data_IF_221950787849
#
_entry.id   IF_221950787849
#
_cell.length_a   1.000
_cell.length_b   1.000
_cell.length_c   1.000
_cell.angle_alpha   90.00
_cell.angle_beta   90.00
_cell.angle_gamma   90.00
#
_symmetry.space_group_name_H-M   'P 1'
#
loop_
_entity.id
_entity.type
_entity.pdbx_description
1 polymer ?
#
# COMPACT_ATOMS: atom_id res chain seq x y z
N UNK A 1 -25.50 -13.51 10.63
CA UNK A 1 -23.83 -13.67 9.82
C UNK A 1 -24.26 -12.59 8.27
N UNK A 2 -25.55 -12.38 7.67
CA UNK A 2 -25.56 -11.33 6.79
C UNK A 2 -25.63 -9.99 7.03
N UNK A 3 -25.33 -9.63 7.72
CA UNK A 3 -25.41 -7.99 8.35
C UNK A 3 -23.63 -7.96 8.21
N UNK A 4 -23.07 -8.85 8.81
CA UNK A 4 -21.75 -8.84 8.88
C UNK A 4 -20.89 -8.54 7.30
N UNK A 5 -21.17 -9.52 6.54
CA UNK A 5 -20.83 -9.33 5.21
C UNK A 5 -21.16 -8.35 4.45
N UNK A 6 -22.97 -7.49 4.26
CA UNK A 6 -22.98 -6.44 4.19
C UNK A 6 -22.26 -5.42 4.46
N UNK A 7 -22.13 -5.32 6.02
CA UNK A 7 -21.17 -3.66 6.55
C UNK A 7 -19.79 -4.13 5.76
N UNK A 8 -18.90 -5.42 5.37
CA UNK A 8 -17.75 -5.57 4.85
C UNK A 8 -17.41 -5.22 3.89
N UNK A 9 -18.93 -5.39 2.51
CA UNK A 9 -18.77 -5.14 1.51
C UNK A 9 -19.15 -3.38 1.18
N UNK A 10 -19.69 -3.05 2.40
CA UNK A 10 -19.99 -1.70 2.23
C UNK A 10 -18.78 -0.93 2.51
N UNK A 11 -18.10 -1.36 3.32
CA UNK A 11 -16.89 -1.02 3.96
C UNK A 11 -15.41 -0.99 2.43
N UNK A 12 -15.55 -1.63 1.81
CA UNK A 12 -14.84 -2.28 0.37
C UNK A 12 -15.71 -1.56 -0.25
N UNK A 13 -16.49 -1.00 -0.64
CA UNK A 13 -16.71 -0.08 -1.51
C UNK A 13 -16.28 1.05 -1.23
N UNK A 14 -16.57 1.73 -0.05
CA UNK A 14 -16.13 2.72 0.50
C UNK A 14 -14.68 3.13 0.46
N UNK A 15 -14.28 2.06 0.68
CA UNK A 15 -12.84 2.37 0.38
C UNK A 15 -11.95 2.66 -1.05
N UNK A 16 -12.72 1.72 -1.72
CA UNK A 16 -12.62 1.78 -3.39
C UNK A 16 -13.14 3.49 -3.64
N UNK A 17 -13.82 4.00 -3.23
CA UNK A 17 -14.55 5.08 -3.72
C UNK A 17 -13.39 5.75 -3.01
N UNK A 18 -13.27 6.02 -2.06
CA UNK A 18 -11.56 7.19 -1.51
C UNK A 18 -10.29 7.08 -2.37
N UNK A 19 -9.91 5.97 -2.98
CA UNK A 19 -8.90 5.73 -3.85
C UNK A 19 -9.38 6.31 -5.24
N UNK A 20 -10.51 5.68 -5.33
CA UNK A 20 -11.15 6.58 -6.76
C UNK A 20 -10.62 7.88 -6.94
N UNK A 21 -11.04 8.75 -5.73
CA UNK A 21 -10.69 10.21 -5.28
C UNK A 21 -9.57 10.60 -5.66
N UNK A 22 -8.52 9.76 -4.94
CA UNK A 22 -7.28 10.15 -4.71
C UNK A 22 -6.38 10.24 -6.14
N UNK A 23 -6.94 8.89 -6.85
CA UNK A 23 -5.97 8.94 -8.49
C UNK A 23 -6.86 9.89 -9.22
N UNK A 24 -7.95 10.07 -9.06
CA UNK A 24 -8.63 11.11 -9.82
C UNK A 24 -7.95 12.68 -9.90
N UNK A 25 -7.72 13.18 -8.41
CA UNK A 25 -7.27 14.32 -8.11
C UNK A 25 -5.35 14.27 -8.67
N UNK A 26 -5.21 12.81 -8.48
CA UNK A 26 -3.45 12.26 -9.04
C UNK A 26 -3.34 12.57 -10.78
N UNK A 27 -4.45 12.21 -11.20
CA UNK A 27 -4.50 12.48 -13.11
C UNK A 27 -4.44 13.97 -13.19
N UNK A 28 -5.27 14.54 -12.53
CA UNK A 28 -6.11 16.19 -12.75
C UNK A 28 -4.61 17.21 -12.54
N UNK A 29 -4.11 16.57 -11.42
CA UNK A 29 -2.64 17.00 -11.09
C UNK A 29 -1.41 17.10 -12.07
N UNK A 30 -1.52 15.72 -12.46
CA UNK A 30 -0.20 15.48 -13.29
C UNK A 30 -0.74 15.97 -14.61
N UNK A 31 -1.85 16.84 -15.14
CA UNK A 31 -1.95 17.36 -16.14
C UNK A 31 -1.45 19.14 -16.19
N UNK A 32 -0.94 19.40 -15.40
CA UNK A 32 -0.41 20.72 -14.72
C UNK A 32 1.26 20.87 -15.46
N UNK A 33 1.16 21.96 -16.33
CA UNK A 33 2.63 22.30 -17.10
C UNK A 33 3.67 21.88 -16.09
N UNK A 34 3.42 22.15 -14.46
CA UNK A 34 4.51 22.21 -13.33
C UNK A 34 4.59 20.74 -12.91
N UNK A 35 4.40 20.26 -13.42
CA UNK A 35 4.71 19.04 -13.35
C UNK A 35 5.57 18.24 -13.15
N UNK A 36 6.83 17.45 -12.31
CA UNK A 36 7.99 17.02 -12.61
C UNK A 36 7.88 15.53 -13.50
N UNK A 37 7.98 15.34 -14.66
CA UNK A 37 7.79 14.37 -15.29
C UNK A 37 9.27 13.62 -15.11
N UNK A 38 10.30 13.97 -14.65
CA UNK A 38 11.47 13.26 -14.51
C UNK A 38 11.57 12.48 -13.09
N UNK A 39 10.63 13.03 -12.15
CA UNK A 39 11.01 11.95 -11.33
C UNK A 39 10.78 10.40 -11.04
N UNK A 40 11.60 9.64 -10.36
CA UNK A 40 12.27 8.30 -10.51
C UNK A 40 12.03 8.10 -9.12
N UNK A 41 10.31 6.95 -8.87
CA UNK A 41 10.51 6.51 -7.37
C UNK A 41 11.38 5.47 -6.87
N UNK A 42 11.94 5.92 -5.77
CA UNK A 42 12.85 4.65 -5.28
C UNK A 42 12.43 3.67 -5.52
N UNK A 43 13.71 2.47 -6.04
CA UNK A 43 13.63 1.35 -6.01
C UNK A 43 12.42 0.40 -4.83
N UNK A 44 12.93 0.96 -3.31
CA UNK A 44 12.02 0.69 -2.29
C UNK A 44 10.35 0.60 -2.25
N UNK A 45 9.99 1.28 -3.04
CA UNK A 45 8.47 1.04 -3.36
C UNK A 45 8.03 0.68 -4.24
N UNK A 46 8.86 -0.59 -4.83
CA UNK A 46 8.46 -1.14 -6.02
C UNK A 46 8.46 -3.01 -4.98
N UNK A 47 9.75 -3.21 -4.10
CA UNK A 47 10.33 -4.57 -3.53
C UNK A 47 9.22 -4.45 -2.50
N UNK A 48 8.91 -3.29 -1.62
CA UNK A 48 7.12 -2.89 -0.89
C UNK A 48 6.13 -3.57 -1.96
N UNK A 49 5.48 -3.62 -2.86
CA UNK A 49 4.49 -4.09 -3.89
C UNK A 49 4.66 -5.21 -3.86
N UNK A 50 6.05 -5.96 -3.91
CA UNK A 50 5.98 -7.39 -4.28
C UNK A 50 6.29 -8.21 -2.91
N UNK A 51 6.11 -7.12 -1.81
CA UNK A 51 6.36 -8.03 -0.35
C UNK A 51 4.25 -8.29 -0.48
N UNK A 52 4.22 -6.72 -0.50
CA UNK A 52 2.23 -6.78 -0.05
C UNK A 52 1.59 -7.70 -1.00
N UNK A 53 2.07 -8.09 -1.96
CA UNK A 53 1.09 -9.05 -3.04
C UNK A 53 1.67 -10.49 -2.26
N UNK A 54 3.33 -10.91 -2.00
CA UNK A 54 3.27 -11.80 -1.08
C UNK A 54 2.51 -12.21 -0.19
N UNK A 55 3.07 -11.18 0.83
CA UNK A 55 1.35 -11.05 2.36
C UNK A 55 0.21 -11.63 1.98
N UNK A 56 -0.14 -11.00 0.86
CA UNK A 56 -1.77 -11.73 -0.04
C UNK A 56 -1.60 -13.32 -0.36
N UNK A 57 -0.77 -13.51 -0.80
CA UNK A 57 -0.92 -14.81 -0.85
C UNK A 57 -0.74 -15.82 0.62
N UNK A 58 0.20 -15.17 1.19
CA UNK A 58 0.26 -16.24 2.60
C UNK A 58 -1.12 -16.12 3.48
N UNK A 59 -1.69 -14.97 3.03
CA UNK A 59 -3.09 -14.76 3.55
C UNK A 59 -4.09 -16.10 2.95
N UNK A 60 -4.09 -16.15 1.74
CA UNK A 60 -4.96 -17.08 1.18
C UNK A 60 -4.75 -18.23 1.78
N UNK A 61 -2.98 -18.72 1.70
CA UNK A 61 -2.84 -19.89 2.06
C UNK A 61 -2.99 -19.90 3.35
N UNK A 62 -3.20 -19.26 4.80
CA UNK A 62 -3.63 -19.36 6.09
C UNK A 62 -4.90 -19.81 6.15
N UNK A 63 -5.46 -18.80 4.98
CA UNK A 63 -6.92 -18.86 5.26
C UNK A 63 -7.37 -20.67 4.92
N UNK A 64 -7.03 -21.20 3.70
CA UNK A 64 -6.93 -22.46 3.16
C UNK A 64 -6.56 -23.38 4.35
N UNK A 65 -5.48 -23.31 4.54
CA UNK A 65 -4.82 -24.57 5.77
C UNK A 65 -5.84 -24.16 7.36
N UNK A 66 -6.84 -23.38 7.70
CA UNK A 66 -7.47 -23.38 9.12
C UNK A 66 -8.83 -23.84 8.22
N UNK A 67 -8.88 -23.52 7.03
CA UNK A 67 -10.49 -24.67 6.60
C UNK A 67 -10.14 -26.09 6.03
N UNK A 68 -8.71 -26.32 6.18
CA UNK A 68 -8.57 -27.95 6.41
C UNK A 68 -8.34 -28.43 7.86
N UNK A 69 -9.11 -28.12 8.72
CA UNK A 69 -8.75 -28.09 10.53
C UNK A 69 -7.21 -28.16 10.66
N UNK A 70 -6.17 -27.73 10.05
CA UNK A 70 -4.99 -27.42 10.09
C UNK A 70 -4.24 -26.35 10.76
N UNK A 71 -5.11 -25.83 12.03
CA UNK A 71 -4.92 -24.73 12.79
C UNK A 71 -3.49 -24.33 12.91
N UNK A 72 -2.49 -25.34 13.08
CA UNK A 72 -0.78 -24.99 13.35
C UNK A 72 -0.33 -24.43 12.35
N UNK A 73 -0.65 -25.36 11.10
CA UNK A 73 -0.36 -24.73 9.73
C UNK A 73 -0.95 -23.25 9.29
N UNK A 74 -2.15 -22.93 9.77
CA UNK A 74 -2.57 -21.58 9.78
C UNK A 74 -2.26 -20.32 10.37
N UNK A 75 -1.74 -20.76 12.00
CA UNK A 75 -0.77 -19.59 12.52
C UNK A 75 0.47 -19.52 12.47
N UNK A 76 1.33 -20.40 11.60
CA UNK A 76 2.28 -20.17 11.10
C UNK A 76 2.03 -19.23 9.88
N UNK A 77 0.67 -19.87 8.56
CA UNK A 77 1.11 -18.50 7.96
C UNK A 77 0.69 -17.54 7.98
N UNK A 78 -0.30 -17.24 9.30
CA UNK A 78 -0.26 -15.76 9.43
C UNK A 78 0.73 -14.72 10.11
N UNK A 79 1.38 -15.76 11.23
CA UNK A 79 2.42 -15.30 11.71
C UNK A 79 3.70 -14.54 10.32
N UNK A 80 3.58 -15.31 9.64
CA UNK A 80 4.51 -15.04 8.54
C UNK A 80 4.02 -13.53 7.40
N UNK A 81 2.39 -13.58 7.43
CA UNK A 81 2.22 -12.42 6.93
C UNK A 81 2.12 -11.18 7.92
N UNK A 82 1.92 -11.79 9.13
CA UNK A 82 2.15 -10.34 9.68
C UNK A 82 3.62 -9.99 9.96
N UNK A 83 4.74 -10.95 9.40
CA UNK A 83 6.48 -10.39 9.28
C UNK A 83 6.27 -9.32 8.30
N UNK A 84 5.71 -9.90 7.12
CA UNK A 84 5.45 -9.34 5.71
C UNK A 84 5.00 -8.09 5.40
N UNK A 85 3.96 -8.09 6.38
CA UNK A 85 3.59 -6.90 6.67
C UNK A 85 4.38 -5.49 7.08
N UNK A 86 4.80 -5.95 8.69
CA UNK A 86 6.13 -5.38 9.28
C UNK A 86 6.79 -5.07 8.36
N UNK A 87 7.61 -5.96 6.97
CA UNK A 87 8.69 -5.22 6.15
C UNK A 87 8.20 -4.30 5.26
N UNK A 88 7.21 -4.67 4.75
CA UNK A 88 6.20 -3.44 3.95
C UNK A 88 5.96 -1.89 4.84
N UNK A 89 5.98 -2.14 6.14
CA UNK A 89 6.12 -0.98 6.72
C UNK A 89 6.81 -0.50 6.63
N UNK A 90 8.45 -1.18 6.51
CA UNK A 90 9.98 -0.57 6.76
C UNK A 90 10.08 -0.04 5.60
N UNK A 91 9.91 -1.36 4.51
CA UNK A 91 10.12 -0.57 3.15
C UNK A 91 9.60 0.91 2.50
N UNK A 92 8.39 0.89 3.11
CA UNK A 92 7.81 2.50 2.92
C UNK A 92 8.30 3.30 3.62
N UNK A 93 8.94 3.36 4.67
CA UNK A 93 9.76 4.53 5.20
C UNK A 93 11.02 4.49 4.75
N UNK A 94 11.64 3.35 4.45
CA UNK A 94 12.84 3.59 3.33
C UNK A 94 12.72 4.43 2.55
N UNK A 95 11.37 3.77 1.66
CA UNK A 95 11.23 5.05 0.54
C UNK A 95 10.78 6.31 0.50
N UNK A 96 9.85 6.69 1.52
CA UNK A 96 9.78 7.97 2.27
C UNK A 96 11.22 8.65 2.70
N UNK A 97 12.19 7.83 3.59
CA UNK A 97 13.40 8.84 3.46
C UNK A 97 14.42 9.16 2.69
N UNK A 98 14.10 8.21 1.63
CA UNK A 98 15.07 8.32 0.27
C UNK A 98 15.17 9.54 -0.28
N UNK A 99 13.31 9.80 -0.60
CA UNK A 99 12.98 10.46 -1.19
C UNK A 99 13.30 12.01 -0.34
N UNK A 100 13.12 12.14 0.70
CA UNK A 100 13.29 13.39 1.51
C UNK A 100 15.17 13.26 1.22
N UNK A 101 15.63 12.18 1.42
CA UNK A 101 17.60 12.83 1.04
C UNK A 101 17.84 12.96 -0.24
N UNK A 102 16.62 12.88 -1.33
CA UNK A 102 17.35 13.62 -2.84
C UNK A 102 16.59 14.67 -3.11
N UNK A 103 16.30 15.33 -1.79
CA UNK A 103 15.60 16.77 -1.76
C UNK A 103 14.02 16.72 -1.64
N UNK A 104 13.48 15.56 -1.83
CA UNK A 104 12.16 15.65 -2.29
C UNK A 104 11.05 15.76 -1.05
N UNK A 105 10.99 16.99 -0.60
CA UNK A 105 10.15 17.65 0.60
C UNK A 105 8.65 17.35 -0.01
N UNK A 106 7.62 16.83 0.97
CA UNK A 106 6.33 17.08 0.92
C UNK A 106 5.89 18.16 1.58
N UNK A 107 6.40 19.29 1.84
CA UNK A 107 6.13 20.35 2.49
C UNK A 107 7.34 21.10 2.53
N UNK A 108 6.83 22.55 2.78
CA UNK A 108 7.62 23.66 2.72
C UNK A 108 7.70 24.18 1.50
N UNK A 109 8.96 25.59 2.05
CA UNK A 109 9.03 26.40 0.55
C UNK A 109 9.81 26.17 -0.58
N UNK A 110 10.03 24.71 -0.44
CA UNK A 110 10.56 23.99 -1.38
C UNK A 110 9.86 22.52 -2.09
N UNK A 111 8.97 22.59 -1.65
CA UNK A 111 7.85 21.74 -2.02
C UNK A 111 7.17 21.74 -3.27
N UNK A 112 6.92 20.76 -4.30
CA UNK A 112 6.11 20.08 -5.30
C UNK A 112 4.75 19.44 -4.87
N UNK A 113 4.01 19.96 -5.70
CA UNK A 113 2.63 19.67 -6.04
C UNK A 113 2.57 18.38 -6.13
N UNK A 114 3.98 17.52 -6.89
CA UNK A 114 3.97 16.28 -7.22
C UNK A 114 4.11 15.09 -6.08
N UNK A 115 4.82 15.56 -5.27
CA UNK A 115 5.32 15.20 -4.06
C UNK A 115 4.15 14.75 -3.05
N UNK A 116 3.68 15.80 -2.99
CA UNK A 116 1.95 15.17 -2.11
C UNK A 116 1.31 14.48 -2.72
N UNK A 117 1.32 13.71 -3.81
CA UNK A 117 0.87 12.01 -4.50
C UNK A 117 1.35 11.28 -4.70
N UNK A 118 2.76 11.07 -4.00
CA UNK A 118 3.09 10.18 -3.60
C UNK A 118 3.14 9.65 -2.01
#
# INVERSE_FOLDING_TARGET
VRAKKMMLWFGIVSLIMGFAGWTSAYIVSSSRDDWMTDFTLPQAFLYSTTVLVLSSLTYILAKRAIKQDNSKAGTRWLVLTLVLGITFIILQFQGFSEMIGRGYYFTGPTSNITMSYV
#
